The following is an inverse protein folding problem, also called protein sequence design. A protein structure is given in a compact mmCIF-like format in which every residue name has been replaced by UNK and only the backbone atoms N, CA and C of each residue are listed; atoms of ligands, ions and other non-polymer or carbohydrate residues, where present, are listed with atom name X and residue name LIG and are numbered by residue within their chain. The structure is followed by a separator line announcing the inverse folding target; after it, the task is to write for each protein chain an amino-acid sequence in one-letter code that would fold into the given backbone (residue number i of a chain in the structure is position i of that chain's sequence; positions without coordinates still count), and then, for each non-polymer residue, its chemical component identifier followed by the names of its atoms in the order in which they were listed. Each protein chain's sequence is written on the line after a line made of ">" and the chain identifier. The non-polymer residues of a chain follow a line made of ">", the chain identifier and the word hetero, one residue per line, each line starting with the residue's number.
data_IF_518289985662
#
_entry.id   IF_518289985662
#
_cell.length_a   1.000
_cell.length_b   1.000
_cell.length_c   1.000
_cell.angle_alpha   90.00
_cell.angle_beta   90.00
_cell.angle_gamma   90.00
#
_symmetry.space_group_name_H-M   'P 1'
#
loop_
_entity.id
_entity.type
_entity.pdbx_description
1 polymer ?
#
# COMPACT_ATOMS: atom_id res chain seq x y z
N UNK A 1 -10.21 -18.40 31.53
CA UNK A 1 -8.88 -17.52 30.91
C UNK A 1 -10.34 -16.44 30.52
N UNK A 2 -9.23 -15.18 30.52
CA UNK A 2 -10.91 -13.99 30.48
C UNK A 2 -10.49 -13.90 29.24
N UNK A 3 -11.45 -13.19 28.80
CA UNK A 3 -11.85 -12.75 26.87
C UNK A 3 -11.07 -11.85 26.71
N UNK A 4 -10.82 -10.88 27.77
CA UNK A 4 -9.92 -9.65 27.89
C UNK A 4 -8.08 -9.28 27.11
N UNK A 5 -7.80 -11.14 28.17
CA UNK A 5 -6.31 -11.25 27.68
C UNK A 5 -6.38 -11.63 26.56
N UNK A 6 -7.07 -12.39 25.73
CA UNK A 6 -6.64 -12.59 24.16
C UNK A 6 -6.88 -11.56 23.29
N UNK A 7 -7.55 -10.37 23.99
CA UNK A 7 -7.22 -9.25 22.87
C UNK A 7 -6.05 -8.57 22.96
N UNK A 8 -5.62 -8.56 23.86
CA UNK A 8 -4.71 -7.82 24.44
C UNK A 8 -3.09 -8.41 23.80
N UNK A 9 -3.11 -10.04 23.95
CA UNK A 9 -2.01 -10.84 23.31
C UNK A 9 -1.30 -11.21 21.77
N UNK A 10 -2.21 -10.58 21.19
CA UNK A 10 -2.00 -10.63 19.86
C UNK A 10 -1.66 -9.93 18.93
N UNK A 11 -1.16 -8.90 18.95
CA UNK A 11 -0.44 -8.15 18.38
C UNK A 11 1.23 -8.28 18.58
N UNK A 12 1.58 -8.07 17.35
CA UNK A 12 3.14 -7.52 17.30
C UNK A 12 3.50 -5.98 17.26
N UNK A 13 2.80 -5.15 16.91
CA UNK A 13 2.75 -3.81 16.94
C UNK A 13 2.85 -2.76 18.00
N UNK A 14 2.51 -1.30 18.06
CA UNK A 14 2.40 -0.69 19.32
C UNK A 14 1.31 -1.32 20.02
N UNK A 15 1.65 -1.02 21.22
CA UNK A 15 0.09 -1.31 22.19
C UNK A 15 -0.07 0.00 22.98
N UNK A 16 -0.23 1.24 22.60
CA UNK A 16 -0.32 2.26 22.91
C UNK A 16 -1.72 2.70 22.51
N UNK A 17 -2.40 2.03 21.66
CA UNK A 17 -4.26 2.05 21.39
C UNK A 17 -4.91 1.09 21.62
N UNK A 18 -4.47 0.29 22.71
CA UNK A 18 -5.19 -0.87 23.29
C UNK A 18 -6.22 -0.24 24.07
N UNK A 19 -6.03 1.22 25.01
CA UNK A 19 -7.45 1.70 25.39
C UNK A 19 -8.68 1.68 24.56
N UNK A 20 -8.44 2.20 22.90
CA UNK A 20 -9.29 2.11 21.75
C UNK A 20 -9.57 0.96 21.49
N UNK A 21 -8.98 0.08 21.32
CA UNK A 21 -9.18 -2.11 20.78
C UNK A 21 -10.31 -2.03 22.27
N UNK A 22 -10.27 -1.61 23.05
CA UNK A 22 -10.70 -2.24 24.67
C UNK A 22 -12.32 -1.72 24.14
N UNK A 23 -12.14 -0.44 23.82
CA UNK A 23 -13.37 0.49 24.26
C UNK A 23 -14.23 0.12 22.72
N UNK A 24 -13.86 0.00 22.03
CA UNK A 24 -14.27 -0.53 20.47
C UNK A 24 -14.83 -1.90 20.10
N UNK A 25 -13.93 -3.03 21.04
CA UNK A 25 -14.54 -3.88 20.93
C UNK A 25 -13.43 -5.17 19.90
N UNK A 26 -12.67 -3.97 19.09
CA UNK A 26 -11.90 -4.21 17.73
C UNK A 26 -10.47 -4.86 18.10
N UNK A 27 -9.58 -5.76 17.28
CA UNK A 27 -8.59 -6.42 17.36
C UNK A 27 -7.33 -5.36 17.08
N UNK A 28 -6.26 -5.05 18.09
CA UNK A 28 -5.39 -3.82 18.40
C UNK A 28 -4.75 -3.54 16.85
N UNK A 29 -4.36 -4.81 16.07
CA UNK A 29 -3.56 -4.49 14.79
C UNK A 29 -4.28 -3.77 13.85
N UNK A 30 -5.52 -3.74 13.99
CA UNK A 30 -6.98 -3.31 13.06
C UNK A 30 -6.66 -1.75 13.33
N UNK A 31 -7.04 -1.43 14.80
CA UNK A 31 -6.92 -0.08 15.03
C UNK A 31 -5.94 0.96 14.59
N UNK A 32 -4.36 -0.07 14.99
CA UNK A 32 -3.45 0.31 14.60
C UNK A 32 -3.18 0.80 12.93
N UNK A 33 -3.65 -0.32 12.18
CA UNK A 33 -3.82 0.21 11.04
C UNK A 33 -4.89 1.10 10.37
N UNK A 34 -5.97 1.54 11.05
CA UNK A 34 -6.97 2.12 10.63
C UNK A 34 -6.28 3.43 10.87
N UNK A 35 -5.62 3.71 12.71
CA UNK A 35 -5.06 5.20 12.72
C UNK A 35 -4.19 5.30 12.34
N UNK A 36 -3.58 4.63 11.28
CA UNK A 36 -1.75 4.91 10.51
C UNK A 36 -2.57 5.13 9.10
N UNK A 37 -3.80 4.86 8.39
CA UNK A 37 -4.23 5.25 7.64
C UNK A 37 -4.54 6.87 7.85
N UNK A 38 -5.61 7.07 8.75
CA UNK A 38 -6.25 8.57 8.98
C UNK A 38 -4.77 9.33 9.45
N UNK A 39 -3.80 8.98 10.01
CA UNK A 39 -2.74 9.98 10.50
C UNK A 39 -1.86 10.08 8.78
N UNK A 40 -1.66 8.54 8.07
CA UNK A 40 -1.22 9.11 6.61
C UNK A 40 -2.05 10.07 5.61
N UNK A 41 -3.25 10.20 5.77
CA UNK A 41 -4.46 11.21 5.16
C UNK A 41 -3.78 12.80 5.56
N UNK A 42 -3.65 12.89 6.69
CA UNK A 42 -3.55 14.04 7.82
C UNK A 42 -1.81 14.41 7.50
N UNK A 43 -0.95 13.46 6.79
CA UNK A 43 0.08 13.82 7.12
C UNK A 43 0.25 14.07 5.47
N UNK A 44 -0.05 13.42 4.61
CA UNK A 44 -0.45 13.60 3.28
C UNK A 44 -0.23 15.10 3.18
N UNK A 45 -1.63 15.76 3.94
CA UNK A 45 -2.18 17.27 3.62
C UNK A 45 -0.87 17.95 4.00
N UNK A 46 -0.21 17.65 5.18
CA UNK A 46 0.76 18.53 5.45
C UNK A 46 1.66 18.25 4.83
N UNK A 47 2.09 17.30 4.07
CA UNK A 47 3.81 16.94 3.68
C UNK A 47 3.16 17.60 1.89
N UNK A 48 1.93 17.46 1.61
CA UNK A 48 1.30 18.74 0.06
C UNK A 48 2.06 20.05 0.46
N UNK A 49 1.32 20.73 2.28
CA UNK A 49 1.08 21.81 2.09
C UNK A 49 2.37 22.91 2.87
N UNK A 50 3.36 22.06 3.35
CA UNK A 50 4.87 22.66 4.04
C UNK A 50 5.77 21.81 3.31
N UNK A 51 5.45 20.84 2.79
CA UNK A 51 6.90 19.89 2.07
C UNK A 51 6.80 20.20 0.55
N UNK A 52 6.21 21.93 0.04
CA UNK A 52 5.92 21.89 -1.55
C UNK A 52 7.33 21.87 -1.95
N UNK A 53 7.40 21.46 -3.18
CA UNK A 53 8.64 21.54 -4.24
C UNK A 53 9.43 22.34 -4.67
N UNK A 54 8.76 24.31 -4.40
CA UNK A 54 9.28 25.15 -4.44
C UNK A 54 10.02 25.49 -3.23
N UNK A 55 9.28 24.87 -2.28
CA UNK A 55 9.84 25.36 -0.71
C UNK A 55 11.06 24.07 -0.14
N UNK A 56 11.38 23.00 -0.65
CA UNK A 56 11.91 22.03 0.08
C UNK A 56 12.45 21.10 -0.97
N UNK A 57 13.80 20.80 -0.77
CA UNK A 57 14.85 19.98 -1.94
C UNK A 57 13.83 18.48 -1.80
N UNK A 58 14.23 18.18 -3.32
CA UNK A 58 13.62 16.13 -3.50
C UNK A 58 14.29 15.51 -2.31
N UNK A 59 15.40 15.69 -2.16
CA UNK A 59 16.35 14.87 -1.15
C UNK A 59 15.30 15.18 0.21
N UNK A 60 15.21 15.63 0.92
CA UNK A 60 14.32 15.79 1.80
C UNK A 60 12.86 15.17 1.97
N UNK A 61 12.50 15.27 0.96
CA UNK A 61 11.15 15.45 0.53
C UNK A 61 10.94 13.80 0.79
N UNK A 62 12.09 13.04 -0.16
CA UNK A 62 12.19 11.83 0.13
C UNK A 62 12.30 11.13 1.37
N UNK A 63 13.19 11.56 2.15
CA UNK A 63 13.93 11.28 3.36
C UNK A 63 12.65 10.89 4.23
N UNK A 64 11.61 12.63 4.40
CA UNK A 64 10.58 12.49 5.27
C UNK A 64 9.66 10.96 4.60
N UNK A 65 9.61 11.03 3.66
CA UNK A 65 8.32 10.32 2.81
C UNK A 65 8.57 8.62 3.22
N UNK A 66 9.87 8.48 3.25
CA UNK A 66 10.50 7.42 4.05
C UNK A 66 10.53 7.43 5.36
N UNK A 67 10.80 8.21 6.30
CA UNK A 67 10.87 7.94 7.65
C UNK A 67 9.12 7.80 7.91
N UNK A 68 8.44 8.70 7.61
CA UNK A 68 6.96 7.88 8.29
C UNK A 68 6.34 7.04 7.28
N UNK A 69 6.73 6.07 6.75
CA UNK A 69 6.46 4.95 5.98
C UNK A 69 7.17 3.98 6.82
N UNK A 70 8.16 4.14 7.22
CA UNK A 70 8.94 3.00 7.61
C UNK A 70 8.22 3.19 9.45
N UNK A 71 8.48 4.66 9.61
CA UNK A 71 7.14 4.75 10.96
C UNK A 71 5.86 3.90 11.18
N UNK A 72 5.21 3.86 9.82
CA UNK A 72 4.01 3.21 9.82
C UNK A 72 4.09 1.89 9.66
N UNK A 73 5.04 1.40 9.20
CA UNK A 73 5.37 0.02 9.18
C UNK A 73 5.80 -0.96 10.39
N UNK A 74 6.86 -0.23 11.18
CA UNK A 74 7.28 -0.80 12.33
C UNK A 74 6.16 -0.39 13.27
N UNK A 75 5.21 0.63 13.35
CA UNK A 75 4.08 0.60 14.38
C UNK A 75 3.35 0.33 14.52
N UNK A 76 2.53 -0.55 13.28
CA UNK A 76 1.88 -1.59 13.00
C UNK A 76 2.22 -3.50 12.76
N UNK A 77 3.35 -3.41 12.84
CA UNK A 77 3.69 -4.55 12.76
C UNK A 77 4.87 -4.99 13.43
N UNK A 78 5.68 -4.24 13.87
CA UNK A 78 6.72 -4.52 15.58
C UNK A 78 7.57 -5.21 14.72
N UNK A 79 8.61 -6.08 15.09
CA UNK A 79 9.45 -7.11 14.44
C UNK A 79 9.03 -7.23 13.39
N UNK A 80 8.12 -7.94 12.90
CA UNK A 80 8.02 -8.08 11.79
C UNK A 80 8.02 -7.37 10.61
N UNK A 81 7.87 -6.20 10.74
CA UNK A 81 8.05 -5.13 10.02
C UNK A 81 9.88 -5.55 9.29
N UNK A 82 11.03 -6.11 9.70
CA UNK A 82 11.92 -6.76 9.38
C UNK A 82 12.20 -6.93 8.01
N UNK A 83 10.56 -7.96 7.86
CA UNK A 83 10.80 -8.73 6.48
C UNK A 83 10.45 -7.56 5.69
N UNK A 84 9.63 -6.50 5.40
CA UNK A 84 9.71 -5.76 4.62
C UNK A 84 11.15 -4.75 4.25
N UNK A 85 11.53 -4.41 5.31
CA UNK A 85 12.86 -4.02 5.11
C UNK A 85 13.72 -4.86 4.55
N UNK A 86 13.91 -6.08 4.92
CA UNK A 86 15.05 -7.05 4.55
C UNK A 86 14.69 -7.34 2.62
N UNK A 87 13.32 -7.54 2.48
CA UNK A 87 12.92 -7.61 1.08
C UNK A 87 13.19 -6.21 0.26
N UNK A 88 13.11 -5.00 0.63
CA UNK A 88 13.27 -3.87 0.60
C UNK A 88 14.85 -3.87 0.01
N UNK A 89 15.88 -4.58 1.21
CA UNK A 89 17.20 -4.00 0.88
C UNK A 89 18.01 -5.04 -0.51
N UNK A 90 17.52 -6.43 -0.57
CA UNK A 90 17.68 -7.44 -1.29
C UNK A 90 17.01 -6.93 -2.62
N UNK A 91 16.07 -6.24 -2.64
CA UNK A 91 15.77 -6.07 -4.14
C UNK A 91 16.38 -4.84 -4.71
N UNK A 92 16.90 -4.08 -3.77
CA UNK A 92 17.98 -2.87 -3.90
C UNK A 92 19.09 -3.33 -4.14
N UNK A 93 19.68 -3.91 -3.75
CA UNK A 93 20.90 -4.84 -3.82
C UNK A 93 20.83 -5.66 -5.42
N UNK A 94 19.77 -6.39 -5.73
CA UNK A 94 19.75 -6.91 -7.07
C UNK A 94 19.79 -6.09 -8.00
N UNK A 95 18.21 -5.11 -8.00
CA UNK A 95 18.26 -4.22 -8.78
C UNK A 95 19.61 -3.14 -9.55
N UNK A 96 20.63 -3.16 -8.84
CA UNK A 96 21.94 -2.65 -8.86
C UNK A 96 23.43 -3.74 -9.02
N UNK A 97 23.05 -5.06 -8.57
CA UNK A 97 24.42 -5.52 -8.90
C UNK A 97 23.97 -6.30 -10.09
N UNK A 98 22.75 -6.69 -11.04
CA UNK A 98 22.28 -7.78 -12.26
C UNK A 98 22.49 -6.86 -13.45
N UNK A 99 23.04 -7.94 -14.10
CA UNK A 99 22.98 -7.18 -15.65
C UNK A 99 21.37 -6.34 -15.75
N UNK A 100 21.24 -5.31 -16.75
CA UNK A 100 20.15 -4.78 -16.99
C UNK A 100 19.06 -5.92 -17.60
N UNK A 101 19.85 -6.71 -18.46
CA UNK A 101 19.19 -8.30 -19.18
C UNK A 101 18.50 -8.98 -18.58
N UNK A 102 18.73 -9.18 -17.32
CA UNK A 102 18.49 -10.18 -16.47
C UNK A 102 17.66 -9.54 -14.97
N UNK A 103 17.83 -8.41 -14.65
CA UNK A 103 17.34 -7.58 -13.52
C UNK A 103 15.88 -7.97 -13.12
N UNK A 104 15.32 -7.90 -14.13
CA UNK A 104 13.54 -7.98 -14.23
C UNK A 104 13.44 -9.46 -13.55
N UNK A 105 14.38 -10.78 -13.58
CA UNK A 105 13.58 -11.66 -13.29
C UNK A 105 13.99 -12.51 -11.98
N UNK A 106 15.75 -11.49 -11.82
CA UNK A 106 15.83 -11.82 -10.35
C UNK A 106 15.74 -11.24 -9.31
N UNK A 107 14.63 -10.09 -9.61
CA UNK A 107 13.85 -9.24 -8.88
C UNK A 107 12.57 -10.20 -8.54
N UNK A 108 12.21 -10.65 -9.48
CA UNK A 108 10.71 -11.31 -10.08
C UNK A 108 11.12 -12.58 -8.85
N UNK A 109 11.71 -13.69 -9.14
CA UNK A 109 12.40 -14.92 -8.79
C UNK A 109 12.26 -14.53 -7.03
N UNK A 110 12.98 -13.83 -6.48
CA UNK A 110 13.79 -13.11 -5.16
C UNK A 110 12.31 -12.60 -4.52
N UNK A 111 11.96 -11.57 -5.00
CA UNK A 111 10.95 -11.04 -4.38
C UNK A 111 9.21 -11.88 -4.13
N UNK A 112 9.27 -12.77 -5.21
CA UNK A 112 7.79 -13.72 -5.31
C UNK A 112 8.60 -15.11 -4.27
N UNK A 113 9.49 -14.86 -4.68
CA UNK A 113 9.89 -16.54 -3.54
C UNK A 113 10.11 -16.09 -1.99
N UNK A 114 10.82 -14.90 -1.69
CA UNK A 114 10.64 -14.58 -0.23
C UNK A 114 9.62 -14.15 0.50
N UNK A 115 8.25 -13.38 -0.40
CA UNK A 115 6.52 -13.60 -0.21
C UNK A 115 6.08 -15.00 0.14
N UNK A 116 6.21 -15.73 -0.50
CA UNK A 116 5.93 -17.48 -0.74
C UNK A 116 6.52 -17.65 0.36
N UNK A 117 7.91 -17.82 0.66
CA UNK A 117 8.35 -18.54 1.99
C UNK A 117 7.48 -17.48 3.27
N UNK A 118 7.21 -16.05 3.07
CA UNK A 118 6.60 -15.98 4.65
C UNK A 118 5.22 -15.95 4.88
N UNK A 119 4.47 -16.26 3.74
CA UNK A 119 3.16 -17.10 3.31
C UNK A 119 3.70 -18.19 3.72
N UNK A 120 4.21 -19.26 3.34
CA UNK A 120 3.92 -20.47 3.55
C UNK A 120 4.65 -21.12 5.13
N UNK A 121 5.25 -20.07 5.49
CA UNK A 121 5.72 -20.02 7.13
C UNK A 121 4.62 -19.46 7.70
N UNK A 122 3.79 -18.64 7.35
CA UNK A 122 2.38 -18.16 8.37
C UNK A 122 1.53 -19.50 8.33
N UNK A 123 1.23 -20.06 7.36
CA UNK A 123 0.60 -21.45 7.25
C UNK A 123 1.14 -22.61 7.97
N UNK A 124 2.33 -22.47 8.33
CA UNK A 124 3.14 -23.65 9.10
C UNK A 124 3.15 -22.99 10.87
N UNK A 125 3.07 -21.74 10.96
CA UNK A 125 3.30 -21.31 12.61
C UNK A 125 2.05 -20.63 12.73
N UNK A 126 1.37 -20.59 11.86
CA UNK A 126 0.01 -19.89 12.91
C UNK A 126 -0.93 -20.43 12.50
N UNK A 127 -1.18 -21.96 12.72
CA UNK A 127 -2.31 -23.10 12.50
C UNK A 127 -3.69 -22.57 13.01
N UNK A 128 -4.03 -22.34 12.08
CA UNK A 128 -5.84 -21.91 11.80
C UNK A 128 -6.18 -21.28 12.93
N UNK A 129 -6.12 -20.67 13.84
CA UNK A 129 -6.47 -20.31 15.28
C UNK A 129 -5.91 -18.77 15.80
N UNK A 130 -4.93 -18.30 15.46
CA UNK A 130 -4.10 -16.92 15.96
C UNK A 130 -4.66 -16.02 14.68
N UNK A 131 -5.25 -14.95 14.81
CA UNK A 131 -5.12 -13.79 14.26
C UNK A 131 -3.68 -12.69 14.14
N UNK A 132 -2.48 -13.71 13.93
CA UNK A 132 -1.44 -12.91 13.97
C UNK A 132 -1.55 -11.55 13.24
N UNK A 133 -1.34 -10.38 13.33
CA UNK A 133 -1.20 -9.42 12.58
C UNK A 133 -0.91 -9.34 11.04
N UNK A 134 -1.47 -9.11 10.13
CA UNK A 134 -1.09 -9.75 8.52
C UNK A 134 -0.38 -8.82 8.21
N UNK A 135 1.30 -8.95 8.32
CA UNK A 135 2.50 -8.35 7.94
C UNK A 135 2.42 -8.76 6.13
N UNK A 136 2.10 -9.26 5.78
CA UNK A 136 1.90 -9.77 4.36
C UNK A 136 1.52 -8.61 3.69
N UNK A 137 0.39 -8.05 3.76
CA UNK A 137 -0.31 -6.76 3.11
C UNK A 137 0.91 -5.86 2.60
N UNK A 138 1.69 -5.11 3.16
CA UNK A 138 2.58 -4.70 2.76
C UNK A 138 3.69 -5.62 1.91
N UNK A 139 3.74 -6.86 2.28
CA UNK A 139 5.13 -7.46 2.06
C UNK A 139 4.29 -7.43 0.05
N UNK A 140 3.36 -7.63 0.06
CA UNK A 140 2.45 -7.96 -1.06
C UNK A 140 2.79 -6.36 -1.92
N UNK A 141 2.45 -5.50 -1.38
CA UNK A 141 2.77 -3.79 -1.94
C UNK A 141 4.16 -3.44 -2.11
N UNK A 142 4.84 -4.28 -1.39
CA UNK A 142 6.67 -4.01 -1.73
C UNK A 142 7.13 -5.00 -2.88
N UNK A 143 6.78 -6.56 -3.08
CA UNK A 143 6.63 -7.31 -4.18
C UNK A 143 6.81 -6.45 -5.54
N UNK A 144 4.80 -5.93 -5.63
CA UNK A 144 4.51 -5.29 -6.49
C UNK A 144 5.59 -4.30 -6.93
N UNK A 145 5.81 -3.55 -6.11
CA UNK A 145 6.26 -1.85 -6.27
C UNK A 145 7.77 -2.62 -6.96
N UNK A 146 9.02 -3.28 -6.46
CA UNK A 146 10.32 -3.87 -6.93
C UNK A 146 9.97 -4.62 -7.97
N UNK A 147 9.22 -5.43 -8.33
CA UNK A 147 9.21 -6.08 -9.46
C UNK A 147 8.95 -5.21 -10.88
N UNK A 148 7.99 -4.56 -10.50
CA UNK A 148 7.39 -3.24 -11.67
C UNK A 148 8.26 -2.43 -11.76
N UNK A 149 9.11 -1.83 -10.96
CA UNK A 149 10.25 -1.54 -11.20
C UNK A 149 11.52 -2.11 -11.83
N UNK A 150 12.07 -3.18 -11.59
CA UNK A 150 12.64 -4.12 -12.71
C UNK A 150 12.54 -3.92 -14.03
N UNK A 151 11.00 -4.29 -13.96
CA UNK A 151 10.87 -4.53 -15.26
C UNK A 151 11.00 -3.12 -16.38
N UNK A 152 10.56 -1.85 -15.60
CA UNK A 152 10.63 -0.59 -15.85
C UNK A 152 12.22 -0.46 -16.44
N UNK A 153 12.77 -0.75 -15.25
CA UNK A 153 14.53 -0.54 -15.97
C UNK A 153 15.13 -1.34 -16.90
N UNK A 154 14.58 -2.72 -16.94
CA UNK A 154 14.80 -3.46 -17.97
C UNK A 154 14.10 -2.91 -19.05
N UNK A 155 13.14 -2.46 -19.37
CA UNK A 155 12.56 -2.13 -20.24
C UNK A 155 13.36 -0.34 -20.85
N UNK A 156 13.34 0.31 -19.93
CA UNK A 156 14.71 1.50 -20.75
C UNK A 156 15.42 1.37 -20.50
N UNK A 157 16.58 -0.02 -20.47
CA UNK A 157 17.85 -0.22 -20.48
C UNK A 157 18.21 -1.22 -21.75
N UNK A 158 17.04 -1.94 -21.92
CA UNK A 158 17.28 -3.17 -22.96
C UNK A 158 16.59 -3.46 -24.35
N UNK A 159 15.44 -3.06 -24.11
CA UNK A 159 14.57 -3.14 -25.19
C UNK A 159 14.78 -1.98 -26.30
N UNK A 160 14.37 -2.00 -27.47
CA UNK A 160 14.30 -1.03 -28.54
C UNK A 160 12.66 -0.21 -28.45
N UNK A 161 12.75 1.22 -28.40
CA UNK A 161 11.39 2.22 -28.49
C UNK A 161 10.58 1.47 -29.00
N UNK A 162 10.92 1.45 -30.20
CA UNK A 162 9.63 0.62 -30.85
C UNK A 162 9.08 -0.43 -31.01
N UNK A 163 9.92 -1.10 -30.02
CA UNK A 163 8.82 -2.30 -29.44
C UNK A 163 8.40 -2.69 -28.69
N UNK A 164 8.48 -1.43 -27.72
CA UNK A 164 7.51 -0.92 -26.49
C UNK A 164 5.95 -0.41 -26.84
N UNK A 165 4.95 -0.44 -26.02
CA UNK A 165 4.15 -0.06 -26.23
C UNK A 165 3.95 1.47 -25.41
N UNK A 166 2.91 2.24 -25.90
CA UNK A 166 3.24 3.75 -25.62
C UNK A 166 3.16 3.76 -23.39
N UNK A 167 2.56 3.08 -23.28
CA UNK A 167 1.99 3.02 -21.62
C UNK A 167 3.50 2.46 -21.06
N UNK A 168 4.70 1.41 -21.72
CA UNK A 168 5.96 0.70 -21.36
C UNK A 168 6.46 2.44 -21.57
N UNK A 169 6.78 2.30 -22.54
CA UNK A 169 7.74 3.40 -23.58
C UNK A 169 7.51 4.65 -22.34
N UNK A 170 6.20 4.86 -21.78
CA UNK A 170 6.47 6.14 -21.13
C UNK A 170 7.00 5.96 -19.22
N UNK A 171 6.84 4.78 -18.88
CA UNK A 171 7.23 4.34 -17.35
C UNK A 171 8.24 3.54 -17.71
N UNK A 172 9.39 3.88 -18.66
CA UNK A 172 10.48 2.95 -19.31
C UNK A 172 11.44 3.93 -17.98
N UNK A 173 12.87 3.18 -17.33
CA UNK A 173 13.02 3.59 -16.34
C UNK A 173 14.70 3.49 -17.31
N UNK A 174 15.52 4.64 -17.70
CA UNK A 174 17.23 5.15 -18.44
C UNK A 174 18.20 5.03 -16.73
N UNK A 175 17.32 5.53 -15.74
CA UNK A 175 18.73 6.18 -14.72
C UNK A 175 18.38 4.66 -13.73
N UNK A 176 19.35 4.06 -12.78
CA UNK A 176 18.93 3.22 -11.49
C UNK A 176 18.66 4.54 -10.48
N UNK A 177 17.41 4.33 -9.85
CA UNK A 177 17.34 5.06 -8.79
C UNK A 177 18.47 4.72 -7.71
N UNK A 178 18.84 5.78 -6.91
CA UNK A 178 19.74 5.90 -5.74
C UNK A 178 19.16 5.44 -4.38
N UNK A 179 19.69 5.13 -3.64
CA UNK A 179 19.03 4.45 -2.23
C UNK A 179 18.30 4.98 -1.87
N UNK A 180 18.24 6.70 -1.84
CA UNK A 180 17.38 7.23 -1.09
C UNK A 180 15.85 7.40 -1.74
N UNK A 181 16.15 7.44 -3.24
CA UNK A 181 14.68 7.37 -4.12
C UNK A 181 13.74 6.28 -4.05
N UNK A 182 14.70 4.86 -4.02
CA UNK A 182 14.27 3.55 -4.28
C UNK A 182 13.61 3.41 -2.71
N UNK A 183 14.35 3.81 -1.48
CA UNK A 183 13.77 3.56 -0.40
C UNK A 183 12.42 4.57 -0.27
N UNK A 184 12.57 5.69 -0.70
CA UNK A 184 11.13 6.56 -0.91
C UNK A 184 10.19 6.03 -1.57
N UNK A 185 10.52 5.84 -2.38
CA UNK A 185 9.56 4.52 -3.35
C UNK A 185 8.82 3.94 -2.99
N UNK A 186 9.54 2.71 -2.16
CA UNK A 186 8.94 1.52 -1.66
C UNK A 186 8.30 2.11 -0.33
N UNK A 187 8.88 2.66 0.88
CA UNK A 187 8.43 2.63 1.79
C UNK A 187 8.02 4.29 1.96
N UNK A 188 7.74 4.82 0.90
CA UNK A 188 6.28 5.89 1.15
C UNK A 188 5.01 5.99 2.08
N UNK A 189 5.12 6.50 3.12
CA UNK A 189 3.42 6.54 3.87
C UNK A 189 2.32 6.09 2.95
N UNK A 190 2.32 7.18 2.21
CA UNK A 190 0.85 6.98 1.31
C UNK A 190 0.68 5.55 0.62
N UNK A 191 0.96 4.85 0.30
CA UNK A 191 0.88 3.70 -0.07
C UNK A 191 1.65 2.14 0.36
N UNK A 192 2.56 2.47 1.38
CA UNK A 192 3.63 1.60 2.24
C UNK A 192 2.39 0.46 2.94
N UNK A 193 1.91 1.02 3.57
CA UNK A 193 0.44 -0.13 4.40
C UNK A 193 -0.74 -0.50 3.75
N UNK A 194 -1.03 0.39 2.51
CA UNK A 194 -2.01 0.27 1.43
C UNK A 194 -2.15 1.34 0.61
N UNK A 195 -2.48 0.64 -1.14
CA UNK A 195 -3.17 1.39 -1.90
C UNK A 195 -3.03 1.39 -3.44
N UNK A 196 -2.89 1.74 -4.42
CA UNK A 196 -2.35 1.50 -5.56
C UNK A 196 -1.25 1.47 -5.71
N UNK A 197 -0.25 0.70 -6.39
CA UNK A 197 1.10 0.56 -6.72
C UNK A 197 1.21 1.28 -8.02
N UNK A 198 1.49 2.71 -7.68
CA UNK A 198 2.05 3.74 -8.74
C UNK A 198 3.38 3.20 -9.40
N UNK A 199 3.60 4.05 -10.49
CA UNK A 199 4.89 3.34 -10.86
C UNK A 199 6.07 4.28 -10.45
N UNK A 200 7.34 3.92 -10.54
CA UNK A 200 8.45 4.84 -10.18
C UNK A 200 8.55 5.92 -10.70
N UNK A 201 8.05 6.07 -11.64
CA UNK A 201 8.51 8.03 -12.33
C UNK A 201 7.51 8.40 -12.51
N UNK A 202 6.18 8.10 -12.07
CA UNK A 202 5.17 9.16 -11.68
C UNK A 202 5.38 9.24 -10.10
N UNK A 203 5.97 8.64 -9.01
CA UNK A 203 6.63 8.75 -7.98
C UNK A 203 7.41 9.83 -8.02
N UNK A 204 8.53 9.43 -8.57
CA UNK A 204 9.65 10.33 -8.54
C UNK A 204 9.52 11.81 -9.16
N UNK A 205 8.32 11.68 -10.29
CA UNK A 205 8.08 13.16 -10.52
C UNK A 205 7.19 13.89 -9.61
N UNK A 206 6.40 12.97 -8.71
CA UNK A 206 5.55 13.77 -7.74
C UNK A 206 6.54 13.96 -6.67
N UNK A 207 7.35 13.58 -6.25
CA UNK A 207 8.05 14.16 -5.24
C UNK A 207 9.40 15.01 -5.47
N UNK A 208 10.18 15.18 -6.89
CA UNK A 208 10.58 16.51 -7.44
C UNK A 208 9.96 17.23 -7.64
N UNK A 209 8.63 17.14 -8.06
CA UNK A 209 7.47 18.55 -8.20
C UNK A 209 7.80 18.99 -9.75
N UNK A 210 8.70 17.94 -10.61
CA UNK A 210 8.45 18.36 -12.27
C UNK A 210 7.70 18.87 -12.61
N UNK A 211 6.10 18.06 -12.58
CA UNK A 211 5.30 18.30 -12.91
C UNK A 211 4.41 19.87 -12.46
N UNK A 212 5.35 20.69 -11.68
CA UNK A 212 4.74 21.88 -10.96
C UNK A 212 5.61 22.96 -11.84
N UNK A 213 6.87 22.33 -12.08
CA UNK A 213 7.86 23.13 -13.17
C UNK A 213 7.53 23.15 -14.82
N UNK A 214 7.32 21.92 -14.74
CA UNK A 214 6.92 22.09 -16.38
C UNK A 214 5.70 22.64 -16.54
N UNK A 215 4.62 22.82 -15.63
CA UNK A 215 3.40 23.92 -15.95
C UNK A 215 3.57 25.37 -15.65
N UNK A 216 4.59 25.81 -14.37
CA UNK A 216 5.02 27.09 -14.60
C UNK A 216 5.84 27.61 -16.04
N UNK A 217 6.34 26.65 -16.76
CA UNK A 217 7.61 27.10 -17.97
C UNK A 217 6.89 27.01 -19.00
N UNK A 218 5.26 26.24 -18.98
CA UNK A 218 4.98 26.36 -20.10
C UNK A 218 3.63 27.65 -19.98
N UNK A 219 3.37 27.60 -19.03
CA UNK A 219 2.91 29.33 -18.39
C UNK A 219 3.66 30.34 -18.49
N UNK A 220 4.83 30.30 -18.35
CA UNK A 220 5.89 31.57 -18.77
C UNK A 220 5.99 31.40 -21.01
N UNK A 221 5.55 30.34 -21.23
CA UNK A 221 5.89 30.59 -22.91
C UNK A 221 4.25 30.84 -23.50
N UNK A 222 3.36 30.70 -23.00
CA UNK A 222 2.01 30.76 -23.41
C UNK A 222 2.02 32.23 -22.39
N UNK A 223 1.88 33.56 -22.78
CA UNK A 223 1.60 34.84 -22.69
C UNK A 223 0.27 34.85 -21.60
N UNK A 224 0.22 35.31 -20.63
CA UNK A 224 -0.82 35.73 -19.79
C UNK A 224 -2.54 34.35 -19.57
N UNK A 225 -2.29 34.77 -18.19
CA UNK A 225 -3.93 34.36 -17.79
C UNK A 225 -4.35 32.93 -17.99
N UNK A 226 -3.44 31.88 -16.59
CA UNK A 226 -3.97 30.95 -16.16
C UNK A 226 -3.32 30.13 -15.01
N UNK A 227 -3.48 30.53 -14.33
CA UNK A 227 -3.23 30.46 -12.72
C UNK A 227 -4.17 29.31 -12.15
N UNK A 228 -4.17 28.32 -13.07
CA UNK A 228 -4.84 26.70 -12.90
C UNK A 228 -4.43 26.61 -11.54
N UNK A 229 -4.87 27.50 -10.15
CA UNK A 229 -4.58 26.71 -9.12
C UNK A 229 -4.36 25.10 -8.85
N UNK A 230 -3.88 24.99 -7.91
CA UNK A 230 -3.73 23.56 -7.70
C UNK A 230 -4.93 23.18 -6.94
N UNK A 231 -5.32 22.30 -7.46
CA UNK A 231 -6.81 21.42 -6.43
C UNK A 231 -6.36 21.34 -5.46
N UNK A 232 -7.66 22.00 -4.99
CA UNK A 232 -7.82 21.77 -3.51
C UNK A 232 -7.62 20.64 -2.73
N UNK A 233 -6.51 20.37 -2.27
CA UNK A 233 -6.45 19.31 -1.73
C UNK A 233 -8.04 18.70 -0.54
N UNK A 234 -8.45 19.55 0.12
CA UNK A 234 -9.44 19.51 0.96
C UNK A 234 -10.55 19.01 0.11
N UNK A 235 -10.81 19.05 -0.80
CA UNK A 235 -12.81 18.94 -1.49
C UNK A 235 -11.95 17.01 -2.14
N UNK A 236 -10.73 16.74 -2.34
CA UNK A 236 -10.62 15.34 -2.51
C UNK A 236 -10.31 14.50 -1.25
N UNK A 237 -9.63 15.60 -0.19
CA UNK A 237 -9.69 14.59 1.06
C UNK A 237 -11.49 14.58 1.93
N UNK A 238 -12.01 15.07 1.80
CA UNK A 238 -13.43 15.26 2.13
C UNK A 238 -14.15 13.96 0.87
N UNK A 239 -14.02 13.55 0.03
CA UNK A 239 -14.55 12.83 -0.90
C UNK A 239 -14.19 11.42 -0.33
N UNK A 240 -12.61 11.54 -0.37
CA UNK A 240 -12.24 9.73 -0.01
C UNK A 240 -12.74 9.99 1.34
N UNK A 241 -12.76 10.82 1.94
CA UNK A 241 -13.44 10.20 3.39
C UNK A 241 -14.95 10.23 3.25
N UNK A 242 -15.62 10.71 2.84
CA UNK A 242 -17.16 10.28 2.54
C UNK A 242 -17.39 9.15 2.05
N UNK A 243 -16.29 8.73 1.20
CA UNK A 243 -16.21 7.35 0.31
C UNK A 243 -16.27 6.03 1.84
N UNK A 244 -14.83 6.43 2.28
CA UNK A 244 -14.75 5.67 3.66
C UNK A 244 -15.34 5.51 4.32
N UNK A 245 -16.46 6.56 4.30
CA UNK A 245 -17.62 6.08 5.82
C UNK A 245 -18.56 5.37 5.51
N UNK A 246 -18.37 5.86 3.75
CA UNK A 246 -19.42 4.82 3.25
C UNK A 246 -19.56 3.94 3.24
N UNK A 247 -18.32 2.95 2.67
CA UNK A 247 -17.78 1.59 2.57
C UNK A 247 -17.41 0.74 4.32
N UNK A 248 -17.15 1.31 5.08
CA UNK A 248 -16.82 1.07 6.54
C UNK A 248 -18.51 0.71 6.81
N UNK A 249 -19.52 1.88 6.79
CA UNK A 249 -21.41 1.52 6.92
C UNK A 249 -21.52 0.40 6.51
N UNK A 250 -21.38 0.39 5.04
CA UNK A 250 -21.66 -0.77 4.22
C UNK A 250 -21.09 -1.86 4.37
N UNK A 251 -19.88 -2.20 4.74
CA UNK A 251 -19.27 -3.52 4.88
C UNK A 251 -19.75 -4.18 6.33
N UNK A 252 -20.03 -2.96 7.50
CA UNK A 252 -20.13 -3.49 9.13
C UNK A 252 -21.97 -4.06 8.40
N UNK A 253 -22.51 -3.32 7.79
CA UNK A 253 -23.92 -4.26 7.94
C UNK A 253 -24.28 -5.33 6.96
N UNK A 254 -23.57 -5.58 5.61
CA UNK A 254 -23.72 -6.36 4.92
C UNK A 254 -22.71 -8.05 5.58
N UNK A 255 -21.21 -7.79 6.55
CA UNK A 255 -20.84 -9.00 6.95
C UNK A 255 -21.46 -9.40 8.37
N UNK A 256 -22.52 -8.15 9.07
CA UNK A 256 -23.10 -8.46 9.97
C UNK A 256 -24.25 -9.72 9.23
N UNK A 257 -25.13 -9.49 8.37
CA UNK A 257 -26.01 -9.78 7.65
C UNK A 257 -25.67 -11.18 6.89
N UNK A 258 -24.43 -11.06 6.42
CA UNK A 258 -23.51 -12.67 6.02
C UNK A 258 -22.46 -12.90 6.54
N UNK A 259 -22.58 -13.86 7.50
CA UNK A 259 -21.10 -13.74 8.06
C UNK A 259 -20.64 -14.99 7.03
N UNK A 260 -19.16 -14.88 6.83
CA UNK A 260 -18.52 -15.83 5.86
C UNK A 260 -18.05 -17.07 6.71
N UNK A 261 -18.53 -17.34 8.21
CA UNK A 261 -18.30 -18.41 8.96
C UNK A 261 -19.73 -19.27 8.85
N UNK A 262 -20.85 -18.94 8.45
CA UNK A 262 -21.58 -19.57 8.06
C UNK A 262 -21.33 -20.39 6.52
N UNK A 263 -20.48 -20.27 6.03
CA UNK A 263 -20.01 -21.45 4.89
C UNK A 263 -19.20 -22.63 4.93
N UNK A 264 -19.08 -22.38 6.09
CA UNK A 264 -18.47 -23.72 7.14
C UNK A 264 -19.24 -24.41 7.90
N UNK A 265 -20.92 -23.88 8.33
CA UNK A 265 -21.60 -24.12 9.28
C UNK A 265 -21.78 -25.78 8.40
N UNK A 266 -22.06 -26.82 9.16
CA UNK A 266 -22.14 -28.13 8.99
C UNK A 266 -23.86 -28.66 8.23
N UNK A 267 -24.69 -28.10 9.08
CA UNK A 267 -26.11 -27.60 8.84
C UNK A 267 -26.54 -27.30 7.78
N UNK A 268 -25.73 -26.40 7.12
CA UNK A 268 -25.75 -25.29 5.97
C UNK A 268 -24.98 -26.17 4.91
N UNK A 269 -24.24 -26.56 5.15
CA UNK A 269 -23.35 -27.82 4.20
C UNK A 269 -23.76 -28.75 3.99
N UNK A 270 -24.67 -29.55 4.82
CA UNK A 270 -24.98 -30.71 4.44
C UNK A 270 -26.64 -30.47 4.18
N UNK A 271 -27.38 -29.60 4.38
CA UNK A 271 -28.83 -29.55 3.90
C UNK A 271 -29.20 -28.34 2.99
N UNK A 272 -28.15 -27.84 2.41
CA UNK A 272 -28.42 -26.66 1.31
C UNK A 272 -28.19 -27.15 0.07
N UNK A 273 -28.70 -26.72 -0.84
CA UNK A 273 -28.26 -27.06 -2.74
C UNK A 273 -26.89 -26.56 -2.89
N UNK A 274 -26.59 -27.10 -3.65
CA UNK A 274 -24.83 -26.68 -3.91
C UNK A 274 -25.49 -25.26 -4.51
N UNK A 275 -26.39 -25.05 -5.53
CA UNK A 275 -26.54 -24.08 -6.32
C UNK A 275 -26.52 -23.00 -4.86
N UNK A 276 -27.00 -22.70 -4.18
CA UNK A 276 -27.71 -21.60 -2.71
C UNK A 276 -26.40 -21.38 -1.83
N UNK A 277 -25.29 -23.10 -2.03
CA UNK A 277 -24.50 -22.69 -0.96
C UNK A 277 -22.98 -21.66 -2.11
N UNK A 278 -23.25 -21.92 -3.41
CA UNK A 278 -22.05 -21.24 -4.08
C UNK A 278 -22.71 -19.26 -4.35
N UNK A 279 -24.20 -19.32 -4.27
CA UNK A 279 -24.53 -17.94 -4.05
C UNK A 279 -24.22 -17.62 -2.89
N UNK A 280 -24.61 -18.15 -1.41
CA UNK A 280 -24.14 -17.69 -0.23
C UNK A 280 -22.75 -17.56 -0.12
N UNK A 281 -21.95 -18.36 -0.80
CA UNK A 281 -20.58 -18.16 -0.63
C UNK A 281 -20.15 -17.01 -1.71
N UNK A 282 -20.32 -16.66 -2.52
CA UNK A 282 -20.46 -15.49 -3.72
C UNK A 282 -20.81 -14.37 -2.97
N UNK A 283 -21.74 -14.18 -2.68
CA UNK A 283 -22.06 -12.85 -1.75
C UNK A 283 -21.49 -12.82 -0.65
N UNK A 284 -21.19 -13.36 0.42
CA UNK A 284 -20.41 -13.78 1.69
C UNK A 284 -18.94 -13.22 1.78
N UNK A 285 -18.37 -13.77 0.18
CA UNK A 285 -17.03 -13.65 0.07
C UNK A 285 -17.14 -11.70 -0.59
N UNK A 286 -17.80 -11.61 -1.41
CA UNK A 286 -17.90 -9.89 -1.56
C UNK A 286 -18.52 -9.31 -0.58
N UNK A 287 -18.96 -9.81 0.80
CA UNK A 287 -19.42 -8.65 1.74
C UNK A 287 -17.87 -8.38 2.91
N UNK A 288 -17.23 -9.71 2.59
CA UNK A 288 -15.55 -9.49 3.28
C UNK A 288 -14.87 -8.95 2.50
N UNK A 289 -14.92 -8.21 0.89
CA UNK A 289 -13.91 -7.00 0.19
C UNK A 289 -14.14 -5.75 0.96
N UNK A 290 -15.11 -5.38 0.90
CA UNK A 290 -15.05 -4.22 1.06
C UNK A 290 -13.53 -3.40 2.40
N UNK A 291 -13.88 -4.36 3.35
CA UNK A 291 -12.56 -4.27 4.10
C UNK A 291 -11.01 -3.99 3.58
N UNK A 292 -10.86 -4.43 2.86
CA UNK A 292 -9.48 -3.43 1.61
C UNK A 292 -9.57 -2.64 0.71
N UNK A 293 -10.73 -2.39 0.20
CA UNK A 293 -11.53 -1.57 -0.64
C UNK A 293 -11.15 0.26 -0.07
N UNK A 294 -11.88 -0.24 1.38
CA UNK A 294 -11.68 0.99 1.88
C UNK A 294 -10.06 1.74 2.14
N UNK A 295 -8.72 0.35 2.15
CA UNK A 295 -7.42 0.98 2.20
C UNK A 295 -7.71 1.15 1.15
N UNK A 296 -7.95 0.82 -0.16
CA UNK A 296 -7.46 1.17 -1.33
C UNK A 296 -7.72 2.33 -1.92
N UNK A 297 -9.44 2.90 -1.24
CA UNK A 297 -9.23 4.29 -2.02
C UNK A 297 -8.69 5.31 -0.96
N UNK A 298 -7.58 5.28 -0.01
CA UNK A 298 -7.12 6.26 0.85
C UNK A 298 -5.50 6.57 -0.76
N UNK A 299 -5.33 5.37 -1.45
CA UNK A 299 -4.12 5.33 -1.44
C UNK A 299 -4.21 5.88 -3.37
N UNK A 300 -6.02 5.93 -3.96
CA UNK A 300 -5.77 6.35 -5.44
C UNK A 300 -5.83 7.56 -5.54
N UNK A 301 -4.91 8.69 -6.06
CA UNK A 301 -4.96 9.98 -6.20
C UNK A 301 -6.66 9.94 -7.40
N UNK A 302 -7.32 10.92 -7.45
CA UNK A 302 -8.23 10.95 -8.23
C UNK A 302 -7.15 11.63 -9.29
N UNK A 303 -7.30 11.36 -10.78
CA UNK A 303 -6.74 11.89 -11.61
C UNK A 303 -6.72 13.43 -11.97
#
# INVERSE_FOLDING_TARGET
>A
MDPQSNLLLQTTGCSWLSPISLFLGIPLDQVNFIMCQMFGLAAACWFRLFLHPERVGPAVRHAIGSALGSFFVIFCFGWYSSHVFVLTLISYVLLHRASTRTVHWYSMIAAMGYLTVCQVSRVFIFNYGVPATDFSGPLMMMVQKVTTLAFQLHDGKCRKQEELTAEQRRLAIVTRPSLLEYLSYTLNFMSVLVGPCSNYSDYAEFIEGHHVHNKLKHNLQHNGYGAHAEPSPVRAVCQKLMVCVGCLFWFFIITRRFPISYNVDLQFVNEAPILSRLAYAFVSIQAARPKFYFAWTFGVRDK
#
